data_IF_032562966020
#
_entry.id   IF_032562966020
#
_cell.length_a   1.000
_cell.length_b   1.000
_cell.length_c   1.000
_cell.angle_alpha   90.00
_cell.angle_beta   90.00
_cell.angle_gamma   90.00
#
_symmetry.space_group_name_H-M   'P 1'
#
loop_
_entity.id
_entity.type
_entity.pdbx_description
1 polymer ?
#
# COMPACT_ATOMS: atom_id res chain seq x y z
N UNK A 1 10.26 -9.05 -20.77
CA UNK A 1 9.25 -9.33 -20.94
C UNK A 1 8.65 -10.52 -20.59
N UNK A 2 9.02 -11.43 -20.91
CA UNK A 2 8.95 -13.29 -20.56
C UNK A 2 8.94 -13.33 -18.80
N UNK A 3 9.76 -12.54 -18.15
CA UNK A 3 10.04 -12.52 -16.62
C UNK A 3 9.33 -12.19 -16.30
N UNK A 4 8.43 -10.78 -16.59
CA UNK A 4 7.66 -9.94 -16.25
C UNK A 4 6.49 -10.87 -16.38
N UNK A 5 5.59 -11.14 -17.28
CA UNK A 5 4.78 -12.27 -17.53
C UNK A 5 4.87 -13.58 -16.86
N UNK A 6 6.06 -13.86 -16.58
CA UNK A 6 5.93 -15.17 -15.71
C UNK A 6 5.68 -15.43 -14.65
N UNK A 7 6.49 -13.86 -13.80
CA UNK A 7 6.10 -13.57 -12.28
C UNK A 7 4.56 -13.08 -12.13
N UNK A 8 3.88 -12.62 -12.98
CA UNK A 8 2.42 -12.35 -13.09
C UNK A 8 2.04 -13.58 -13.07
N UNK A 9 1.98 -14.86 -13.73
CA UNK A 9 1.08 -15.93 -13.56
C UNK A 9 2.04 -16.90 -12.47
N UNK A 10 3.13 -16.83 -11.76
CA UNK A 10 3.12 -17.49 -10.86
C UNK A 10 3.26 -16.87 -8.94
N UNK A 11 3.17 -15.57 -9.20
CA UNK A 11 3.56 -15.19 -8.14
C UNK A 11 3.17 -13.55 -8.42
N UNK A 12 2.22 -13.85 -8.57
CA UNK A 12 1.22 -12.17 -8.62
C UNK A 12 1.33 -10.69 -7.59
N UNK A 13 1.44 -11.72 -6.31
CA UNK A 13 1.08 -10.77 -4.90
C UNK A 13 3.10 -10.09 -4.94
N UNK A 14 3.94 -11.26 -5.24
CA UNK A 14 5.46 -10.34 -5.43
C UNK A 14 5.56 -9.22 -6.99
N UNK A 15 4.30 -9.78 -7.94
CA UNK A 15 4.67 -8.84 -9.13
C UNK A 15 4.09 -7.24 -8.81
N UNK A 16 2.43 -7.41 -8.24
CA UNK A 16 2.13 -6.41 -7.89
C UNK A 16 3.00 -5.70 -6.71
N UNK A 17 3.26 -6.01 -5.44
CA UNK A 17 4.43 -5.26 -4.65
C UNK A 17 5.61 -4.63 -5.08
N UNK A 18 6.34 -5.28 -6.00
CA UNK A 18 7.44 -5.10 -6.49
C UNK A 18 6.99 -3.06 -7.36
N UNK A 19 5.61 -3.34 -7.70
CA UNK A 19 5.13 -2.08 -8.35
C UNK A 19 4.86 -0.91 -7.23
N UNK A 20 4.27 -1.65 -6.00
CA UNK A 20 4.24 -0.89 -5.10
C UNK A 20 5.18 0.07 -4.81
N UNK A 21 6.86 -1.19 -4.45
CA UNK A 21 7.72 -0.85 -4.56
C UNK A 21 8.41 0.41 -4.76
N UNK A 22 8.55 -0.11 -6.43
CA UNK A 22 8.64 1.41 -6.91
C UNK A 22 8.10 2.93 -6.68
N UNK A 23 6.88 2.56 -6.52
CA UNK A 23 6.13 4.04 -5.60
C UNK A 23 6.84 4.30 -4.62
N UNK A 24 7.33 3.61 -3.26
CA UNK A 24 8.28 3.81 -2.54
C UNK A 24 9.30 4.54 -2.63
N UNK A 25 9.53 4.05 -3.79
CA UNK A 25 11.26 4.83 -4.21
C UNK A 25 10.96 6.61 -4.65
N UNK A 26 10.07 6.80 -4.93
CA UNK A 26 9.24 7.85 -5.61
C UNK A 26 9.07 8.54 -4.90
N UNK A 27 8.57 8.30 -3.54
CA UNK A 27 8.74 9.20 -2.35
C UNK A 27 9.82 9.39 -1.82
N UNK A 28 10.85 8.41 -1.64
CA UNK A 28 11.98 8.51 -1.04
C UNK A 28 12.59 9.50 -1.85
N UNK A 29 12.75 9.79 -3.37
CA UNK A 29 13.46 10.69 -4.27
C UNK A 29 12.66 12.10 -3.48
N UNK A 30 11.94 12.55 -3.35
CA UNK A 30 10.83 13.49 -2.95
C UNK A 30 10.91 13.83 -1.45
N UNK A 31 11.92 12.94 -0.83
CA UNK A 31 12.62 13.21 0.89
C UNK A 31 11.00 12.98 1.03
N UNK A 32 9.81 12.18 1.31
CA UNK A 32 9.21 11.38 1.84
C UNK A 32 9.40 10.24 2.75
N UNK A 33 8.77 9.95 3.73
CA UNK A 33 8.72 8.77 3.84
C UNK A 33 8.41 7.54 3.21
N UNK A 34 9.07 6.54 3.24
CA UNK A 34 9.23 5.73 1.58
C UNK A 34 7.76 4.87 1.44
N UNK A 35 6.88 4.93 1.11
CA UNK A 35 5.89 3.75 1.53
C UNK A 35 4.66 4.58 0.15
N UNK A 36 4.44 3.01 -0.39
CA UNK A 36 3.92 2.86 -1.98
C UNK A 36 2.50 1.85 -1.90
N UNK A 37 2.09 2.37 -2.37
CA UNK A 37 0.90 1.48 -2.38
C UNK A 37 -0.01 1.52 -4.51
N UNK A 38 -0.24 0.29 -4.52
CA UNK A 38 -0.95 0.48 -5.94
C UNK A 38 -2.62 -0.25 -5.15
N UNK A 39 -3.67 -0.07 -6.41
CA UNK A 39 -4.54 -0.78 -6.13
C UNK A 39 -5.30 -1.36 -7.37
N UNK A 40 -5.43 -2.78 -7.48
CA UNK A 40 -5.38 -4.13 -8.67
C UNK A 40 -6.96 -4.25 -8.74
N UNK A 41 -7.38 -4.85 -10.01
CA UNK A 41 -8.39 -5.08 -9.79
C UNK A 41 -8.12 -6.03 -11.47
N UNK A 42 -8.80 -7.66 -11.74
CA UNK A 42 -8.38 -8.19 -12.69
C UNK A 42 -7.18 -7.76 -13.71
N UNK A 43 -6.29 -7.94 -12.29
CA UNK A 43 -4.84 -8.13 -12.71
C UNK A 43 -4.57 -6.74 -13.75
N UNK A 44 -4.97 -5.43 -13.42
CA UNK A 44 -5.08 -4.73 -13.73
C UNK A 44 -4.86 -3.31 -12.50
N UNK A 45 -3.89 -2.41 -12.53
CA UNK A 45 -3.77 -1.32 -12.15
C UNK A 45 -4.60 -0.35 -12.21
N UNK A 46 -5.50 0.25 -10.61
CA UNK A 46 -6.48 1.22 -11.12
C UNK A 46 -5.85 2.51 -10.49
N UNK A 47 -5.24 2.37 -9.28
CA UNK A 47 -4.83 3.12 -8.60
C UNK A 47 -3.41 3.45 -8.24
N UNK A 48 -2.92 4.36 -8.05
CA UNK A 48 -1.65 4.39 -7.14
C UNK A 48 -1.01 5.37 -6.48
N UNK A 49 0.00 5.28 -5.21
CA UNK A 49 0.05 6.56 -4.38
C UNK A 49 1.45 5.94 -4.12
N UNK A 50 1.94 7.13 -3.05
CA UNK A 50 3.27 7.21 -2.99
C UNK A 50 2.87 8.68 -1.49
N UNK A 51 3.38 8.38 -0.22
CA UNK A 51 3.54 9.00 0.19
C UNK A 51 3.68 10.43 -0.10
N UNK A 52 2.83 11.61 0.40
CA UNK A 52 3.03 13.24 -0.09
C UNK A 52 2.96 13.94 0.92
N UNK A 53 2.85 13.36 2.50
CA UNK A 53 2.36 14.19 3.55
C UNK A 53 3.43 15.79 3.36
N UNK A 54 4.67 16.06 3.34
CA UNK A 54 5.52 16.95 3.38
C UNK A 54 4.94 18.03 1.67
N UNK A 55 4.91 17.04 0.73
CA UNK A 55 5.11 17.98 -0.27
C UNK A 55 3.34 18.62 -0.41
N UNK A 56 2.20 17.96 0.21
CA UNK A 56 0.92 18.37 -0.29
C UNK A 56 0.44 19.15 1.45
N UNK A 57 1.51 19.46 2.09
CA UNK A 57 1.23 19.70 3.45
C UNK A 57 -0.23 19.12 4.29
N UNK A 58 -0.02 17.97 3.97
CA UNK A 58 -1.19 17.23 4.05
C UNK A 58 -1.42 16.22 5.09
N UNK A 59 -1.20 15.48 6.09
CA UNK A 59 -1.20 14.89 7.14
C UNK A 59 -2.12 13.50 7.10
N UNK A 60 -2.75 13.55 6.06
CA UNK A 60 -3.51 12.14 5.54
C UNK A 60 -3.24 11.70 4.10
N UNK A 61 -1.98 12.43 3.33
CA UNK A 61 -1.57 12.53 2.22
C UNK A 61 -0.73 11.05 2.13
N UNK A 62 -0.86 9.96 2.86
CA UNK A 62 -0.62 8.58 2.67
C UNK A 62 -0.50 7.85 1.17
N UNK A 63 0.27 6.89 1.33
CA UNK A 63 0.49 5.76 0.10
C UNK A 63 -1.07 5.48 -0.03
N UNK A 64 -1.94 4.77 0.74
CA UNK A 64 -3.11 4.44 0.72
C UNK A 64 -4.21 5.02 0.69
N UNK A 65 -3.83 6.33 0.70
CA UNK A 65 -5.11 7.95 0.69
C UNK A 65 -5.07 7.97 -0.90
N UNK A 66 -4.13 8.32 -1.13
CA UNK A 66 -3.95 8.70 -2.54
C UNK A 66 -4.56 7.32 -3.81
N UNK A 67 -4.03 5.91 -3.04
CA UNK A 67 -4.61 5.11 -4.59
C UNK A 67 -6.05 4.90 -4.04
N UNK A 68 -6.72 4.97 -3.34
CA UNK A 68 -7.95 4.39 -2.86
C UNK A 68 -8.51 5.62 -3.86
N UNK A 69 -8.47 6.89 -3.43
CA UNK A 69 -9.11 8.21 -4.37
C UNK A 69 -8.72 7.66 -6.04
N UNK A 70 -7.66 7.70 -6.13
CA UNK A 70 -7.03 7.29 -7.65
C UNK A 70 -8.00 6.13 -8.26
N UNK A 71 -8.34 4.85 -7.26
CA UNK A 71 -9.08 3.63 -7.97
C UNK A 71 -10.49 4.00 -7.83
N UNK A 72 -11.13 5.03 -7.26
CA UNK A 72 -12.40 5.08 -6.92
C UNK A 72 -12.75 5.71 -7.98
N UNK A 73 -12.03 7.03 -8.33
CA UNK A 73 -12.31 7.89 -9.60
C UNK A 73 -11.96 7.08 -10.76
N UNK A 74 -11.08 6.14 -11.04
CA UNK A 74 -11.10 5.06 -12.25
C UNK A 74 -13.05 4.54 -12.46
N UNK A 75 -12.58 3.76 -10.96
CA UNK A 75 -13.98 2.55 -11.59
C UNK A 75 -15.42 3.76 -11.52
N UNK A 76 -15.04 5.05 -10.83
CA UNK A 76 -16.35 5.90 -10.51
C UNK A 76 -17.45 5.11 -9.77
N UNK A 77 -16.72 4.49 -8.57
CA UNK A 77 -17.54 4.12 -7.46
C UNK A 77 -16.44 4.02 -5.87
N UNK A 78 -17.02 4.10 -5.15
CA UNK A 78 -16.65 4.21 -3.62
C UNK A 78 -16.48 3.31 -2.53
N UNK A 79 -16.79 1.75 -3.77
CA UNK A 79 -16.32 0.65 -3.02
C UNK A 79 -15.84 0.04 -3.72
N UNK A 80 -15.01 -0.73 -2.93
CA UNK A 80 -13.37 -1.45 -4.13
C UNK A 80 -13.49 -3.01 -3.52
N UNK A 81 -14.80 -3.35 -3.29
CA UNK A 81 -15.02 -4.78 -2.96
C UNK A 81 -14.33 -5.99 -3.38
N UNK A 82 -14.01 -5.62 -4.90
CA UNK A 82 -13.59 -6.32 -6.05
C UNK A 82 -11.23 -6.33 -6.07
N UNK A 83 -11.51 -5.53 -5.56
CA UNK A 83 -9.98 -4.63 -5.13
C UNK A 83 -8.94 -5.42 -4.80
N UNK A 84 -7.90 -5.13 -4.72
CA UNK A 84 -6.65 -5.69 -3.67
C UNK A 84 -5.80 -4.23 -3.39
N UNK A 85 -5.40 -4.28 -2.57
CA UNK A 85 -4.62 -3.19 -2.00
C UNK A 85 -3.20 -3.43 -1.90
N UNK A 86 -1.87 -3.34 -2.43
CA UNK A 86 -0.76 -3.49 -2.22
C UNK A 86 -0.13 -2.35 -1.12
N UNK A 87 0.48 -2.60 -0.31
CA UNK A 87 1.14 -1.25 -0.21
C UNK A 87 2.60 -2.23 1.07
N UNK A 88 3.27 -1.02 1.12
CA UNK A 88 4.70 -1.55 1.13
C UNK A 88 4.87 -2.08 2.68
N UNK A 89 4.37 -0.94 3.17
CA UNK A 89 3.84 -1.11 5.12
C UNK A 89 2.84 -0.98 5.31
N UNK A 90 2.49 -1.85 6.76
CA UNK A 90 1.39 -1.95 7.42
C UNK A 90 0.19 -0.88 7.39
N UNK A 91 -0.35 -1.00 6.79
CA UNK A 91 -1.34 0.55 7.00
C UNK A 91 -1.75 1.18 8.64
N UNK A 92 -1.41 2.27 8.62
CA UNK A 92 -1.83 2.89 9.54
C UNK A 92 -3.39 3.20 10.02
N UNK A 93 -3.55 2.98 11.36
CA UNK A 93 -4.72 3.24 12.27
C UNK A 93 -5.87 4.23 10.36
N UNK A 94 -5.73 5.28 10.60
CA UNK A 94 -6.16 6.04 9.52
C UNK A 94 -6.35 5.21 8.01
N UNK A 95 -5.62 4.98 8.10
CA UNK A 95 -5.45 4.12 6.75
C UNK A 95 -6.58 2.70 6.37
N UNK A 96 -6.05 1.96 7.41
CA UNK A 96 -7.02 1.21 8.11
C UNK A 96 -8.85 1.39 7.64
N UNK A 97 -8.83 2.59 8.90
CA UNK A 97 -9.97 3.04 8.78
C UNK A 97 -10.81 3.25 7.25
N UNK A 98 -9.98 3.67 6.93
CA UNK A 98 -10.52 4.41 5.28
C UNK A 98 -10.41 3.36 4.56
N UNK A 99 -9.37 2.48 4.70
CA UNK A 99 -9.71 0.90 3.44
C UNK A 99 -10.76 0.16 4.49
N UNK A 100 -11.49 -0.05 5.10
CA UNK A 100 -12.74 -0.36 5.73
C UNK A 100 -13.89 0.09 5.33
N UNK A 101 -13.75 1.63 5.16
CA UNK A 101 -15.00 2.54 4.33
C UNK A 101 -15.30 2.06 2.77
N UNK A 102 -14.11 1.99 2.69
CA UNK A 102 -13.97 1.72 1.22
C UNK A 102 -14.71 0.16 0.75
N UNK A 103 -14.94 -0.69 1.43
CA UNK A 103 -14.34 -2.26 1.51
C UNK A 103 -13.66 -3.12 0.80
N UNK A 104 -12.37 -2.10 1.07
CA UNK A 104 -11.53 -3.02 0.40
C UNK A 104 -11.54 -4.58 0.19
N UNK A 105 -11.51 -5.36 -1.03
CA UNK A 105 -11.81 -6.59 -0.85
C UNK A 105 -10.45 -7.50 -0.11
N UNK A 106 -9.29 -6.62 -0.74
CA UNK A 106 -8.10 -7.91 -0.02
C UNK A 106 -6.56 -6.80 -0.18
N UNK A 107 -5.85 -7.30 1.06
CA UNK A 107 -5.11 -5.92 1.77
C UNK A 107 -3.57 -6.98 2.00
N UNK A 108 -2.55 -6.66 0.95
CA UNK A 108 -1.30 -7.16 1.09
C UNK A 108 -0.26 -5.91 1.28
N UNK A 109 0.79 -6.33 2.34
CA UNK A 109 1.23 -5.64 2.65
C UNK A 109 2.80 -6.29 3.04
N UNK A 110 3.97 -5.56 2.53
CA UNK A 110 5.38 -5.95 2.79
C UNK A 110 5.77 -6.12 4.10
N UNK A 111 6.09 -5.04 4.76
CA UNK A 111 7.28 -5.10 6.13
C UNK A 111 5.53 -4.68 7.49
N UNK A 112 5.67 -5.17 8.35
CA UNK A 112 4.96 -4.95 9.21
C UNK A 112 5.56 -3.67 10.32
N UNK A 113 5.02 -2.65 11.12
CA UNK A 113 4.65 -1.77 11.63
C UNK A 113 4.73 -1.60 12.78
N UNK A 114 5.70 -2.09 13.44
CA UNK A 114 5.83 -2.21 15.12
C UNK A 114 5.45 -0.43 15.82
N UNK A 115 5.24 0.06 15.28
CA UNK A 115 5.23 1.27 16.42
C UNK A 115 3.89 1.52 15.80
N UNK A 116 3.59 1.98 14.73
CA UNK A 116 2.23 2.74 14.07
C UNK A 116 1.24 1.70 13.62
N UNK A 117 1.39 0.37 13.11
CA UNK A 117 0.50 -0.67 12.60
C UNK A 117 -0.63 -0.16 13.35
N UNK A 118 -1.70 -0.79 12.22
CA UNK A 118 -3.19 -0.39 12.66
C UNK A 118 -3.42 -1.91 13.21
N UNK A 119 -2.79 -3.18 13.47
CA UNK A 119 -2.84 -4.37 14.56
C UNK A 119 -2.78 -4.10 15.84
N UNK A 120 -1.64 -2.96 15.87
CA UNK A 120 -1.72 -2.47 17.78
C UNK A 120 -2.54 -1.71 18.09
N UNK A 121 -3.61 -1.33 17.41
CA UNK A 121 -4.58 -1.27 18.02
C UNK A 121 -5.58 -1.99 18.16
N UNK A 122 -6.38 -2.37 17.27
CA UNK A 122 -7.38 -3.72 17.05
C UNK A 122 -7.20 -4.35 15.74
N UNK A 123 -7.71 -5.65 15.62
CA UNK A 123 -7.54 -6.49 14.90
C UNK A 123 -9.31 -6.53 13.92
N UNK A 124 -10.07 -5.15 14.67
CA UNK A 124 -11.20 -5.22 13.54
C UNK A 124 -11.35 -3.97 13.19
N UNK A 125 -10.44 -3.08 13.04
CA UNK A 125 -10.37 -1.86 11.95
C UNK A 125 -10.78 -2.19 10.67
N UNK A 126 -10.44 -3.26 10.58
CA UNK A 126 -10.69 -3.81 9.05
C UNK A 126 -12.01 -4.14 8.68
N UNK A 127 -12.69 -3.86 7.42
CA UNK A 127 -14.30 -5.40 7.00
C UNK A 127 -13.94 -6.38 7.70
N UNK A 128 -14.88 -7.09 8.36
CA UNK A 128 -14.89 -8.13 7.77
C UNK A 128 -14.21 -9.26 6.99
N UNK A 129 -14.96 -8.75 5.78
CA UNK A 129 -14.64 -9.46 5.04
C UNK A 129 -13.60 -8.96 3.95
N UNK A 130 -12.66 -8.48 4.60
CA UNK A 130 -11.15 -8.06 4.35
C UNK A 130 -10.52 -9.11 4.25
N UNK A 131 -9.79 -9.68 3.28
CA UNK A 131 -8.63 -10.56 3.27
C UNK A 131 -7.65 -10.11 3.25
N UNK A 132 -6.10 -10.28 4.23
CA UNK A 132 -5.06 -9.98 4.41
C UNK A 132 -4.22 -11.00 4.54
N UNK A 133 -3.14 -10.51 3.49
CA UNK A 133 -1.58 -11.33 3.35
C UNK A 133 -0.55 -10.13 4.17
N UNK A 134 0.40 -10.49 4.46
CA UNK A 134 1.78 -9.42 4.88
C UNK A 134 3.25 -10.53 4.54
N UNK A 135 3.91 -9.82 4.21
CA UNK A 135 5.31 -10.27 4.56
C UNK A 135 5.99 -10.38 2.79
N UNK A 136 4.65 -9.97 1.83
CA UNK A 136 5.62 -9.68 0.54
C UNK A 136 6.60 -8.74 -0.15
N UNK A 137 7.99 -9.32 -0.13
CA UNK A 137 9.02 -8.43 -0.12
C UNK A 137 8.80 -7.42 1.06
N UNK A 138 9.00 -8.38 2.31
CA UNK A 138 8.98 -7.94 3.17
C UNK A 138 10.05 -7.35 4.03
N UNK A 139 11.83 -8.07 3.64
CA UNK A 139 13.41 -7.49 3.82
C UNK A 139 13.26 -6.05 2.95
N UNK A 140 12.93 -5.61 1.90
CA UNK A 140 13.13 -4.60 1.09
C UNK A 140 12.14 -3.70 1.48
N UNK A 141 11.12 -3.86 2.01
CA UNK A 141 10.26 -3.01 2.13
C UNK A 141 10.53 -2.31 3.98
N UNK A 142 11.05 -3.10 4.85
CA UNK A 142 10.92 -2.72 6.04
C UNK A 142 12.63 -2.05 5.43
N UNK A 143 13.47 -2.32 4.82
CA UNK A 143 14.91 -1.62 4.91
C UNK A 143 15.41 -0.62 4.30
N UNK A 144 13.84 -0.34 3.42
CA UNK A 144 13.60 1.13 2.97
C UNK A 144 13.51 2.33 3.72
N UNK A 145 12.27 1.85 4.62
CA UNK A 145 11.88 2.10 5.89
C UNK A 145 12.73 2.58 7.16
N UNK A 146 13.29 1.36 7.10
CA UNK A 146 14.66 1.40 8.33
C UNK A 146 15.90 2.71 8.03
N UNK A 147 16.06 2.47 6.96
CA UNK A 147 17.54 3.30 6.02
C UNK A 147 16.97 5.03 6.13
N UNK A 148 15.94 5.38 5.62
CA UNK A 148 14.71 6.55 5.81
C UNK A 148 15.65 7.00 6.68
N UNK A 149 14.52 6.37 8.03
CA UNK A 149 14.76 7.22 9.22
C UNK A 149 16.24 6.99 9.84
N UNK A 150 17.05 6.62 9.34
CA UNK A 150 18.70 6.19 9.92
C UNK A 150 18.91 7.73 9.55
N UNK A 151 18.92 7.94 7.91
CA UNK A 151 19.57 8.92 7.34
C UNK A 151 18.94 10.72 8.04
N UNK A 152 17.95 10.74 9.12
CA UNK A 152 17.28 11.23 9.45
C UNK A 152 17.56 11.74 10.79
N UNK A 153 18.57 11.20 11.83
CA UNK A 153 19.09 11.06 12.96
C UNK A 153 20.50 11.78 13.04
#
# INVERSE_FOLDING_TARGET
LEKTIEMLLTDPDKYFMQLAYKEAQQALSEDEVPIGAIVVVDNKIIGKGYNQVEKLNDVTAHAEMLAITAASNYLGAKFLEECTLYVTLEPCPMCAAALKWARMGRIVYGASDEKGGFTKISNHLLHPKTAISKGVMEEECGAIITNFFKGKR
#
